data_IF_327213519079
#
_entry.id   IF_327213519079
#
_cell.length_a   1.000
_cell.length_b   1.000
_cell.length_c   1.000
_cell.angle_alpha   90.00
_cell.angle_beta   90.00
_cell.angle_gamma   90.00
#
_symmetry.space_group_name_H-M   'P 1'
#
loop_
_entity.id
_entity.type
_entity.pdbx_description
1 polymer ?
#
# COMPACT_ATOMS: atom_id res chain seq x y z
N UNK A 1 3.76 -1.78 -11.37
CA UNK A 1 3.16 -0.45 -11.22
C UNK A 1 3.64 0.16 -12.37
N UNK A 2 4.71 0.34 -12.65
CA UNK A 2 4.45 1.15 -13.67
C UNK A 2 4.36 1.07 -15.50
N UNK A 3 3.80 -0.50 -15.84
CA UNK A 3 3.27 -1.21 -16.60
C UNK A 3 1.82 -0.68 -16.52
N UNK A 4 1.22 -1.32 -15.50
CA UNK A 4 -0.30 -1.04 -15.12
C UNK A 4 -0.52 0.61 -15.18
N UNK A 5 0.69 1.54 -14.51
CA UNK A 5 0.20 2.95 -14.98
C UNK A 5 -0.07 3.55 -16.34
N UNK A 6 1.05 2.75 -16.91
CA UNK A 6 1.44 2.78 -18.68
C UNK A 6 0.09 2.54 -19.23
N UNK A 7 -0.65 1.62 -18.86
CA UNK A 7 -2.16 0.32 -19.37
C UNK A 7 -2.59 1.41 -19.15
N UNK A 8 -3.47 1.87 -17.75
CA UNK A 8 -3.97 2.97 -17.49
C UNK A 8 -4.69 4.18 -18.18
N UNK A 9 -3.44 4.37 -18.49
CA UNK A 9 -3.00 5.96 -18.93
C UNK A 9 -2.91 6.68 -17.65
N UNK A 10 -2.42 6.51 -17.04
CA UNK A 10 -2.46 7.77 -15.29
C UNK A 10 -0.85 7.54 -15.26
N UNK A 11 -0.85 8.86 -14.40
CA UNK A 11 0.36 9.25 -14.20
C UNK A 11 0.66 8.94 -12.46
N UNK A 12 1.96 8.71 -12.12
CA UNK A 12 2.06 8.34 -10.82
C UNK A 12 0.98 9.23 -9.83
N UNK A 13 1.14 10.83 -10.01
CA UNK A 13 0.44 11.83 -9.15
C UNK A 13 -0.95 11.71 -9.10
N UNK A 14 -1.92 10.93 -9.64
CA UNK A 14 -3.15 11.18 -9.99
C UNK A 14 -3.37 9.27 -8.98
N UNK A 15 -2.77 9.31 -8.65
CA UNK A 15 -3.06 8.17 -7.15
C UNK A 15 -2.94 8.48 -6.11
N UNK A 16 -4.01 7.89 -5.55
CA UNK A 16 -4.28 8.63 -4.13
C UNK A 16 -3.95 7.26 -2.74
N UNK A 17 -3.95 6.20 -3.58
CA UNK A 17 -3.80 5.20 -2.36
C UNK A 17 -3.51 3.80 -2.83
N UNK A 18 -2.53 3.23 -2.17
CA UNK A 18 -2.18 1.81 -1.99
C UNK A 18 -2.28 0.82 -0.90
N UNK A 19 -3.00 -0.05 -1.47
CA UNK A 19 -3.12 -1.35 -0.57
C UNK A 19 -2.09 -2.00 -1.08
N UNK A 20 -0.67 -2.27 -0.16
CA UNK A 20 -0.03 -3.31 0.00
C UNK A 20 0.25 -4.87 -0.13
N UNK A 21 1.06 -4.96 -0.62
CA UNK A 21 1.09 -6.77 -0.23
C UNK A 21 1.66 -6.76 1.35
N UNK A 22 2.21 -6.21 2.03
CA UNK A 22 2.37 -5.92 3.51
C UNK A 22 2.39 -7.23 4.16
N UNK A 23 3.51 -7.98 3.93
CA UNK A 23 3.12 -9.25 4.35
C UNK A 23 4.11 -9.51 5.52
N UNK A 24 4.18 -8.61 7.00
CA UNK A 24 5.29 -8.04 7.45
C UNK A 24 6.49 -9.37 7.48
N UNK A 25 6.97 -9.45 6.04
CA UNK A 25 8.57 -9.83 6.32
C UNK A 25 9.34 -9.04 5.99
N UNK A 26 10.72 -9.03 7.20
CA UNK A 26 11.34 -8.06 7.05
C UNK A 26 12.24 -7.30 5.83
N UNK A 27 12.35 -8.13 4.27
CA UNK A 27 13.12 -7.94 3.29
C UNK A 27 11.57 -7.59 2.47
N UNK A 28 10.61 -8.31 2.18
CA UNK A 28 9.62 -7.65 1.68
C UNK A 28 9.13 -6.18 1.25
N UNK A 29 8.63 -5.78 2.89
CA UNK A 29 7.82 -4.72 3.02
C UNK A 29 9.04 -3.50 3.06
N UNK A 30 10.41 -3.90 2.82
CA UNK A 30 11.38 -2.63 2.74
C UNK A 30 11.48 -2.57 1.27
N UNK A 31 11.14 -3.75 0.47
CA UNK A 31 11.62 -3.59 -0.92
C UNK A 31 10.30 -3.31 -1.54
N UNK A 32 9.24 -3.29 -1.04
CA UNK A 32 7.99 -3.06 -1.33
C UNK A 32 7.91 -0.86 -1.05
N UNK A 33 8.34 -0.58 -0.08
CA UNK A 33 8.37 0.75 0.39
C UNK A 33 9.33 1.09 -0.74
N UNK A 34 10.50 0.92 -0.95
CA UNK A 34 11.15 1.47 -2.09
C UNK A 34 10.87 1.26 -3.37
N UNK A 35 10.03 0.31 -3.61
CA UNK A 35 9.53 0.15 -4.56
C UNK A 35 8.24 1.53 -5.38
N UNK A 36 7.60 1.60 -4.20
CA UNK A 36 6.46 2.63 -3.70
C UNK A 36 7.37 4.16 -4.02
N UNK A 37 8.85 4.56 -3.56
CA UNK A 37 9.23 5.78 -3.46
C UNK A 37 10.12 5.74 -4.76
N UNK A 38 10.34 4.97 -5.39
CA UNK A 38 10.94 4.58 -6.90
C UNK A 38 9.75 5.32 -7.85
N UNK A 39 8.72 4.47 -8.29
CA UNK A 39 7.57 5.08 -9.04
C UNK A 39 6.92 6.01 -8.97
N UNK A 40 6.78 6.51 -7.61
CA UNK A 40 5.79 7.56 -6.65
C UNK A 40 6.85 9.05 -7.23
N UNK A 41 8.33 9.12 -6.86
CA UNK A 41 8.56 9.69 -6.86
C UNK A 41 8.23 10.56 -5.31
N UNK A 42 8.47 12.14 -4.94
CA UNK A 42 8.05 12.95 -4.70
C UNK A 42 6.58 12.69 -3.74
N UNK A 43 5.36 12.32 -4.71
CA UNK A 43 4.18 11.70 -4.66
C UNK A 43 3.71 11.06 -3.60
N UNK A 44 5.19 9.86 -3.74
CA UNK A 44 4.87 8.73 -2.68
C UNK A 44 4.65 9.23 -0.95
N UNK A 45 4.76 10.70 -0.94
CA UNK A 45 4.91 10.91 0.20
C UNK A 45 2.78 11.61 0.86
N UNK A 46 2.89 11.37 -0.12
CA UNK A 46 1.20 12.04 -0.50
C UNK A 46 -0.06 11.25 -0.33
N UNK A 47 1.06 9.98 -0.78
CA UNK A 47 -0.11 8.48 -0.79
C UNK A 47 -0.92 7.86 0.29
N UNK A 48 -1.68 7.86 0.74
CA UNK A 48 -2.25 6.75 1.88
C UNK A 48 -1.84 5.47 1.21
N UNK A 49 -1.17 4.71 2.24
CA UNK A 49 -0.73 3.01 2.19
C UNK A 49 -1.59 2.49 3.20
N UNK A 50 -1.83 1.58 2.92
CA UNK A 50 -2.72 0.62 3.88
C UNK A 50 -2.20 -0.87 3.67
N UNK A 51 -2.29 -2.44 4.90
CA UNK A 51 -2.19 -3.46 4.35
C UNK A 51 -3.30 -4.01 4.93
N UNK A 52 -4.19 -4.56 4.11
CA UNK A 52 -5.71 -5.66 4.43
C UNK A 52 -4.79 -6.86 5.34
N UNK A 53 -4.07 -7.17 5.15
CA UNK A 53 -3.35 -8.63 5.63
C UNK A 53 -2.99 -8.14 7.35
N UNK A 54 -2.84 -6.58 7.67
CA UNK A 54 -2.88 -6.22 9.53
C UNK A 54 -4.12 -6.71 10.09
N UNK A 55 -5.32 -7.06 9.15
CA UNK A 55 -6.79 -7.35 10.05
C UNK A 55 -6.80 -8.96 9.87
N UNK A 56 -6.92 -9.37 8.34
CA UNK A 56 -7.45 -10.36 8.12
C UNK A 56 -5.95 -11.67 8.01
N UNK A 57 -4.75 -11.40 8.32
CA UNK A 57 -4.09 -12.36 8.14
C UNK A 57 -3.56 -12.76 6.51
N UNK A 58 -2.68 -13.37 6.26
CA UNK A 58 -2.30 -13.38 5.12
C UNK A 58 -3.28 -14.61 4.20
N UNK A 59 -4.27 -14.08 3.42
CA UNK A 59 -5.15 -15.74 3.17
C UNK A 59 -4.83 -16.14 1.69
N UNK A 60 -3.67 -16.21 1.52
CA UNK A 60 -3.11 -17.07 0.44
C UNK A 60 -3.72 -17.17 -0.69
N UNK A 61 -4.07 -17.85 -1.36
CA UNK A 61 -4.89 -17.69 -2.59
C UNK A 61 -6.06 -16.39 -2.68
N UNK A 62 -6.94 -16.58 -1.73
CA UNK A 62 -7.97 -15.54 -1.67
C UNK A 62 -7.24 -14.11 -1.65
N UNK A 63 -5.64 -13.62 -1.08
CA UNK A 63 -5.22 -12.36 -1.22
C UNK A 63 -5.97 -11.46 -1.68
N UNK A 64 -5.45 -10.93 -3.16
CA UNK A 64 -5.82 -10.64 -3.96
C UNK A 64 -7.26 -10.45 -4.48
N UNK A 65 -7.91 -11.13 -3.84
CA UNK A 65 -9.39 -10.75 -4.55
C UNK A 65 -9.93 -10.08 -3.15
N UNK A 66 -9.54 -10.40 -2.08
CA UNK A 66 -9.81 -9.59 -0.38
C UNK A 66 -9.01 -8.06 -0.73
N UNK A 67 -8.20 -7.78 -0.83
CA UNK A 67 -7.50 -6.64 -1.06
C UNK A 67 -8.10 -5.76 -2.32
N UNK A 68 -8.27 -6.12 -3.49
CA UNK A 68 -9.52 -5.83 -4.47
C UNK A 68 -10.72 -5.28 -4.13
N UNK A 69 -11.53 -6.07 -3.10
CA UNK A 69 -12.81 -5.43 -2.69
C UNK A 69 -12.49 -4.97 -1.66
N UNK A 70 -11.70 -4.59 -0.85
CA UNK A 70 -11.33 -3.53 0.51
C UNK A 70 -11.13 -2.61 -0.58
N UNK A 71 -10.30 -2.31 -1.29
CA UNK A 71 -9.71 -0.95 -2.50
C UNK A 71 -11.05 -0.54 -2.78
N UNK A 72 -12.10 -1.15 -3.38
CA UNK A 72 -13.12 -0.71 -3.68
C UNK A 72 -14.21 -0.49 -2.76
N UNK A 73 -14.01 -0.84 -1.95
CA UNK A 73 -15.07 -0.12 -0.38
C UNK A 73 -14.43 0.83 -0.15
N UNK A 74 -13.32 1.01 0.06
CA UNK A 74 -12.47 2.26 0.00
C UNK A 74 -13.08 3.18 -0.03
N UNK A 75 -12.71 3.21 -1.93
CA UNK A 75 -13.20 4.35 -3.10
C UNK A 75 -15.16 4.33 -3.00
N UNK A 76 -16.10 3.48 -2.46
CA UNK A 76 -17.36 3.42 -2.17
C UNK A 76 -17.78 4.37 -1.17
N UNK A 77 -16.69 3.92 0.00
CA UNK A 77 -17.16 4.88 0.76
C UNK A 77 -16.64 6.50 1.33
N UNK A 78 -15.84 6.31 0.15
CA UNK A 78 -14.25 7.38 0.55
C UNK A 78 -13.58 7.39 1.96
N UNK A 79 -13.32 6.42 2.45
CA UNK A 79 -12.25 5.95 3.39
C UNK A 79 -11.30 4.79 3.22
N UNK A 80 -10.29 5.86 3.63
CA UNK A 80 -8.89 4.68 3.49
C UNK A 80 -8.62 3.80 4.85
N UNK A 81 -8.55 2.80 4.73
CA UNK A 81 -8.51 1.76 6.39
C UNK A 81 -7.54 2.22 6.49
N UNK A 82 -7.30 1.84 8.16
CA UNK A 82 -5.52 1.84 8.73
C UNK A 82 -5.13 0.58 8.32
N UNK A 83 -3.92 0.53 8.96
CA UNK A 83 -2.98 -0.67 8.81
C UNK A 83 -2.59 -0.81 10.68
N UNK A 84 -3.43 -1.68 11.45
CA UNK A 84 -3.50 -2.17 12.54
C UNK A 84 -1.75 -2.68 12.88
N UNK A 85 -1.79 -3.10 13.95
CA UNK A 85 -0.69 -3.98 14.40
C UNK A 85 0.67 -3.41 14.41
N UNK A 86 0.63 -2.23 14.50
CA UNK A 86 1.97 -1.23 14.23
C UNK A 86 2.40 -1.01 15.70
N UNK A 87 3.50 -0.92 15.72
CA UNK A 87 4.00 -0.52 17.43
C UNK A 87 5.89 -0.32 17.25
N UNK A 88 6.36 -0.69 16.31
CA UNK A 88 7.84 -0.21 16.25
C UNK A 88 8.11 0.13 14.97
N UNK A 89 8.40 0.96 14.27
CA UNK A 89 9.16 1.59 12.37
C UNK A 89 10.19 0.46 12.55
N UNK A 90 10.61 0.19 11.21
CA UNK A 90 11.69 -0.31 10.92
C UNK A 90 12.90 0.83 10.21
N UNK A 91 13.46 1.45 10.97
CA UNK A 91 15.02 2.48 10.64
C UNK A 91 15.45 2.37 8.92
N UNK A 92 14.72 1.08 8.33
CA UNK A 92 15.19 1.01 6.88
C UNK A 92 13.80 1.45 5.87
N UNK A 93 13.13 1.83 6.64
CA UNK A 93 11.69 2.37 5.91
C UNK A 93 11.44 3.41 5.80
N UNK A 94 11.41 4.58 5.18
CA UNK A 94 11.36 6.04 5.52
C UNK A 94 10.06 6.15 5.79
N UNK A 95 10.00 6.68 7.39
CA UNK A 95 9.22 7.33 7.98
C UNK A 95 8.03 8.59 7.76
N UNK A 96 8.63 9.34 6.59
CA UNK A 96 7.56 10.07 6.06
C UNK A 96 6.54 9.25 5.41
N UNK A 97 6.48 8.19 4.46
CA UNK A 97 5.22 7.41 3.94
C UNK A 97 4.28 7.22 4.92
N UNK A 98 3.08 7.80 4.57
CA UNK A 98 1.74 7.73 5.20
C UNK A 98 1.25 6.16 5.37
N UNK A 99 1.41 5.40 6.34
CA UNK A 99 0.63 3.66 6.30
C UNK A 99 -0.36 4.24 6.91
N UNK A 100 -1.19 4.77 7.19
CA UNK A 100 -2.28 4.50 8.04
C UNK A 100 -2.42 3.86 9.37
N UNK A 101 -1.27 4.38 9.88
CA UNK A 101 -1.38 3.31 11.09
C UNK A 101 -1.77 4.21 12.18
#
# INVERSE_FOLDING_TARGET
MEVTLEDAQMKPDEIDYINVHGTATPLGDISEALAILKVFGDHAYKLNISSTKSMTGHLLGAAGAIEAITSLLAMAHNTIPPTINFTTEDPKIDNKLNFTF
#
